data_IF_357244918564
#
_entry.id   IF_357244918564
#
_cell.length_a   1.000
_cell.length_b   1.000
_cell.length_c   1.000
_cell.angle_alpha   90.00
_cell.angle_beta   90.00
_cell.angle_gamma   90.00
#
_symmetry.space_group_name_H-M   'P 1'
#
loop_
_entity.id
_entity.type
_entity.pdbx_description
1 polymer ?
#
# COMPACT_ATOMS: atom_id res chain seq x y z
N UNK A 1 7.57 4.04 14.18
CA UNK A 1 7.87 5.18 13.13
C UNK A 1 6.44 6.52 13.10
N UNK A 2 7.46 7.54 13.07
CA UNK A 2 6.02 8.90 12.98
C UNK A 2 5.06 8.72 12.16
N UNK A 3 4.06 9.10 11.93
CA UNK A 3 3.10 9.57 10.85
C UNK A 3 3.18 10.67 10.51
N UNK A 4 3.98 10.99 9.69
CA UNK A 4 4.47 12.70 8.82
C UNK A 4 3.51 13.14 8.08
N UNK A 5 3.21 14.33 7.69
CA UNK A 5 2.05 14.57 7.07
C UNK A 5 2.45 14.06 5.59
N UNK A 6 3.63 14.03 4.76
CA UNK A 6 3.86 13.66 3.39
C UNK A 6 3.66 11.69 3.46
N UNK A 7 2.92 10.97 4.50
CA UNK A 7 2.73 9.82 4.66
C UNK A 7 1.18 9.84 4.81
N UNK A 8 0.15 10.48 5.68
CA UNK A 8 -0.95 10.62 5.77
C UNK A 8 -1.58 11.25 4.46
N UNK A 9 -3.09 10.98 4.57
CA UNK A 9 -4.02 11.57 3.62
C UNK A 9 -4.43 12.81 3.62
N UNK A 10 -4.93 13.16 2.76
CA UNK A 10 -6.18 14.51 3.10
C UNK A 10 -7.42 14.66 4.62
N UNK A 11 -7.53 13.60 5.13
CA UNK A 11 -7.61 13.54 6.23
C UNK A 11 -7.44 13.53 7.55
N UNK A 12 -5.85 13.80 7.65
CA UNK A 12 -5.42 13.70 8.39
C UNK A 12 -4.81 12.66 8.61
N UNK A 13 -4.71 11.55 8.51
CA UNK A 13 -4.31 10.29 8.87
C UNK A 13 -3.52 9.33 8.62
N UNK A 14 -2.99 8.52 8.23
CA UNK A 14 -1.70 7.97 7.98
C UNK A 14 -2.60 7.08 6.47
N UNK A 15 -1.60 7.10 5.43
CA UNK A 15 -1.73 6.33 4.25
C UNK A 15 -2.13 4.92 4.18
N UNK A 16 -3.15 3.89 4.19
CA UNK A 16 -3.02 2.80 4.61
C UNK A 16 -1.91 2.01 3.64
N UNK A 17 -1.95 2.20 2.25
CA UNK A 17 -0.74 1.77 1.77
C UNK A 17 0.86 1.99 2.43
N UNK A 18 0.84 3.27 3.21
CA UNK A 18 2.32 3.41 3.60
C UNK A 18 2.48 2.75 5.48
N UNK A 19 0.97 2.25 5.45
CA UNK A 19 1.18 1.47 6.80
C UNK A 19 1.12 -0.18 6.81
N UNK A 20 1.14 -0.31 5.59
CA UNK A 20 0.86 -1.96 5.05
C UNK A 20 2.82 -1.85 4.70
N UNK A 21 3.38 -0.84 3.79
CA UNK A 21 4.56 -0.95 3.57
C UNK A 21 5.44 -0.71 4.57
N UNK A 22 5.42 -0.46 5.78
CA UNK A 22 5.92 -0.25 6.96
C UNK A 22 6.13 -1.34 7.38
N UNK A 23 5.09 -2.43 7.72
CA UNK A 23 4.92 -3.45 8.25
C UNK A 23 6.09 -4.73 7.11
N UNK A 24 5.19 -4.64 5.84
CA UNK A 24 6.46 -5.36 5.22
C UNK A 24 7.85 -5.12 5.07
N UNK A 25 8.22 -3.50 5.44
CA UNK A 25 9.73 -3.72 5.66
C UNK A 25 10.13 -4.18 6.95
N UNK A 26 9.15 -4.01 8.00
CA UNK A 26 10.06 -4.15 9.49
C UNK A 26 10.13 -6.20 9.43
N UNK A 27 9.18 -6.90 8.55
CA UNK A 27 9.29 -8.38 8.19
C UNK A 27 10.51 -8.62 7.49
N UNK A 28 10.14 -8.01 6.28
CA UNK A 28 11.73 -8.52 5.50
C UNK A 28 12.81 -7.91 6.07
N UNK A 29 12.93 -7.12 6.68
CA UNK A 29 14.56 -6.83 8.12
C UNK A 29 14.11 -8.03 8.74
N UNK A 30 13.31 -8.07 9.55
CA UNK A 30 13.35 -9.71 10.37
C UNK A 30 13.43 -10.69 9.91
N UNK A 31 13.04 -11.05 8.85
CA UNK A 31 13.32 -12.10 7.71
C UNK A 31 14.13 -12.51 6.94
N UNK A 32 14.81 -11.33 6.62
CA UNK A 32 15.71 -11.03 6.15
C UNK A 32 15.70 -12.08 4.85
N UNK A 33 14.40 -11.96 3.80
CA UNK A 33 13.99 -12.47 2.67
C UNK A 33 13.09 -11.89 2.42
N UNK A 34 12.57 -11.76 0.64
CA UNK A 34 11.71 -10.97 0.44
C UNK A 34 10.06 -11.36 0.34
N UNK A 35 9.55 -10.33 0.76
CA UNK A 35 8.12 -10.34 0.49
C UNK A 35 7.76 -11.66 -0.95
N UNK A 36 6.84 -12.51 -1.10
CA UNK A 36 6.16 -12.89 -1.30
C UNK A 36 4.43 -12.85 -1.81
N UNK A 37 3.95 -12.37 -0.85
CA UNK A 37 2.44 -11.90 -0.48
C UNK A 37 2.44 -11.21 0.86
N UNK A 38 1.45 -10.16 1.27
CA UNK A 38 0.96 -9.64 2.15
C UNK A 38 -0.51 -9.27 2.41
N UNK A 39 -0.78 -9.42 3.37
CA UNK A 39 -2.24 -9.34 3.83
C UNK A 39 -2.44 -8.17 4.78
N UNK A 40 -3.12 -7.44 4.75
CA UNK A 40 -3.69 -6.36 6.04
C UNK A 40 -5.18 -6.20 6.26
N UNK A 41 -5.42 -6.34 7.70
CA UNK A 41 -6.49 -5.79 8.61
C UNK A 41 -6.41 -4.60 8.93
N UNK A 42 -7.03 -3.60 8.28
CA UNK A 42 -7.23 -2.15 9.06
C UNK A 42 -8.25 -2.25 10.28
N UNK A 43 -7.86 -1.75 11.05
CA UNK A 43 -8.70 -1.99 12.55
C UNK A 43 -8.72 -0.47 12.40
N UNK A 44 -8.28 0.59 12.98
CA UNK A 44 -8.39 2.08 13.13
C UNK A 44 -7.13 2.58 12.84
N UNK A 45 -7.53 4.41 12.84
CA UNK A 45 -6.54 4.89 12.11
C UNK A 45 -5.39 5.60 13.30
N UNK A 46 -3.88 6.06 12.29
CA UNK A 46 -3.18 6.32 13.23
C UNK A 46 -3.51 7.95 12.64
N UNK A 47 -3.45 9.05 12.94
CA UNK A 47 -3.47 10.49 12.76
C UNK A 47 -2.21 11.11 12.51
N UNK A 48 -2.11 12.21 11.59
CA UNK A 48 -0.75 13.07 11.37
C UNK A 48 0.03 13.44 13.36
N UNK A 49 1.19 13.03 13.27
CA UNK A 49 1.61 13.25 14.00
C UNK A 49 1.52 12.20 15.28
N UNK A 50 0.80 11.30 15.01
CA UNK A 50 1.15 9.91 16.16
C UNK A 50 2.42 9.34 16.12
N UNK A 51 2.87 9.03 16.92
CA UNK A 51 3.72 7.16 16.34
C UNK A 51 3.81 6.12 16.77
N UNK A 52 3.91 5.29 15.19
CA UNK A 52 3.19 3.84 15.27
C UNK A 52 4.47 3.22 15.65
N UNK A 53 4.18 2.11 16.54
CA UNK A 53 5.04 1.05 16.92
C UNK A 53 4.38 -0.13 16.04
N UNK A 54 5.45 -1.50 15.59
CA UNK A 54 5.32 -2.21 14.94
C UNK A 54 5.99 -2.67 15.59
N UNK A 55 5.45 -4.34 16.11
CA UNK A 55 5.54 -5.69 16.60
C UNK A 55 5.81 -6.56 15.96
N UNK A 56 6.68 -7.22 15.46
CA UNK A 56 6.52 -8.73 14.10
C UNK A 56 7.22 -9.43 15.02
N UNK A 57 6.93 -10.75 14.56
CA UNK A 57 6.43 -11.84 14.68
C UNK A 57 6.93 -13.33 13.74
N UNK A 58 7.62 -13.76 13.36
CA UNK A 58 8.48 -14.58 12.66
C UNK A 58 7.05 -15.71 13.45
N UNK A 59 6.07 -16.41 12.91
CA UNK A 59 4.93 -17.47 13.23
C UNK A 59 5.79 -18.75 12.61
N UNK A 60 6.40 -18.83 11.47
CA UNK A 60 7.42 -20.26 10.82
C UNK A 60 8.02 -19.70 10.59
N UNK A 61 9.50 -20.18 10.56
CA UNK A 61 10.54 -20.14 9.97
C UNK A 61 10.79 -21.46 9.24
N UNK A 62 10.76 -21.75 8.13
CA UNK A 62 11.06 -22.52 7.26
C UNK A 62 12.25 -22.69 6.33
N UNK A 63 12.95 -23.77 5.42
CA UNK A 63 13.89 -23.57 4.64
C UNK A 63 13.69 -22.90 3.88
N UNK A 64 12.56 -22.62 3.01
CA UNK A 64 11.92 -21.66 1.60
C UNK A 64 11.53 -20.83 2.33
N UNK A 65 10.18 -20.86 2.76
CA UNK A 65 10.03 -19.90 3.24
C UNK A 65 9.14 -19.50 4.57
N UNK A 66 9.40 -17.99 5.16
CA UNK A 66 8.86 -18.06 6.72
C UNK A 66 7.33 -17.05 6.28
N UNK A 67 7.00 -17.63 7.37
CA UNK A 67 5.93 -16.60 7.85
C UNK A 67 5.34 -15.88 8.82
N UNK A 68 5.45 -14.70 8.72
CA UNK A 68 5.48 -13.50 9.53
C UNK A 68 4.62 -12.70 10.05
N UNK A 69 4.09 -11.96 10.58
CA UNK A 69 2.95 -10.93 11.46
C UNK A 69 3.69 -9.73 11.78
N UNK A 70 3.06 -8.87 11.54
CA UNK A 70 3.15 -7.39 11.84
C UNK A 70 1.54 -6.88 12.20
N UNK A 71 2.02 -6.12 14.02
CA UNK A 71 0.97 -5.62 14.58
C UNK A 71 1.55 -4.59 14.75
N UNK A 72 0.51 -3.16 14.18
CA UNK A 72 1.14 -2.09 14.42
C UNK A 72 -0.35 -1.38 15.31
N UNK A 73 0.49 -0.61 16.43
CA UNK A 73 -0.25 -0.01 17.35
C UNK A 73 0.29 1.73 17.55
N UNK A 74 -1.12 2.25 17.83
CA UNK A 74 -0.48 3.71 18.40
C UNK A 74 -0.96 3.54 19.88
N UNK A 75 0.02 3.88 20.70
CA UNK A 75 -0.06 2.99 22.00
C UNK A 75 -0.41 1.87 22.48
N UNK A 76 -1.75 1.63 23.14
CA UNK A 76 -2.49 0.42 23.01
C UNK A 76 -3.05 0.20 21.63
N UNK A 77 -3.34 0.84 21.20
CA UNK A 77 -4.58 0.89 20.42
C UNK A 77 -3.52 0.02 18.97
N UNK A 78 -4.53 -1.19 18.32
CA UNK A 78 -4.01 -1.93 17.25
C UNK A 78 -4.66 -0.66 15.93
N UNK A 79 -4.16 -0.64 15.39
CA UNK A 79 -4.61 0.28 13.71
C UNK A 79 -4.63 -0.99 12.88
N UNK A 80 -3.84 -1.69 13.04
CA UNK A 80 -3.39 -2.31 11.47
C UNK A 80 -2.78 -3.71 11.92
N UNK A 81 -3.48 -5.12 11.52
CA UNK A 81 -2.65 -6.45 11.27
C UNK A 81 -1.70 -7.10 10.24
N UNK A 82 -0.82 -7.51 10.20
CA UNK A 82 -0.28 -7.97 8.55
C UNK A 82 0.27 -9.32 8.91
N UNK A 83 -0.41 -10.30 7.92
CA UNK A 83 -0.24 -11.45 7.84
C UNK A 83 0.92 -11.71 6.20
N UNK A 84 1.79 -12.31 6.52
CA UNK A 84 2.81 -12.42 5.04
C UNK A 84 3.74 -13.41 5.30
N UNK A 85 3.84 -13.68 4.21
CA UNK A 85 5.04 -14.70 3.55
C UNK A 85 6.32 -14.10 2.46
N UNK A 86 7.32 -14.85 2.84
CA UNK A 86 8.92 -14.32 2.51
C UNK A 86 8.81 -15.52 2.03
N UNK A 87 10.49 -15.27 1.11
CA UNK A 87 11.29 -16.61 0.37
C UNK A 87 11.68 -16.17 -1.05
N UNK A 88 12.71 -16.31 -1.29
CA UNK A 88 13.06 -16.24 -2.79
C UNK A 88 13.42 -17.87 -3.39
N UNK A 89 12.90 -17.95 -4.58
CA UNK A 89 13.16 -19.93 -4.97
C UNK A 89 12.97 -19.60 -6.35
N UNK A 90 14.00 -19.63 -7.23
CA UNK A 90 14.31 -19.94 -8.41
C UNK A 90 13.19 -21.52 -9.00
N UNK A 91 12.61 -20.63 -9.54
CA UNK A 91 11.82 -21.45 -10.62
C UNK A 91 11.77 -21.36 -12.06
N UNK A 92 12.07 -22.68 -12.57
CA UNK A 92 12.31 -22.29 -13.76
C UNK A 92 11.18 -22.00 -14.93
N UNK A 93 9.65 -22.78 -14.33
CA UNK A 93 8.76 -21.96 -15.08
C UNK A 93 8.00 -21.09 -14.56
N UNK A 94 8.47 -20.07 -14.05
CA UNK A 94 8.15 -18.64 -13.67
C UNK A 94 7.57 -18.44 -14.98
N UNK A 95 6.45 -17.08 -15.03
CA UNK A 95 6.04 -16.65 -16.16
C UNK A 95 4.68 -15.74 -16.10
N UNK A 96 4.58 -14.80 -16.80
CA UNK A 96 3.40 -13.72 -17.23
C UNK A 96 2.47 -14.29 -18.26
N UNK A 97 0.94 -14.93 -17.45
CA UNK A 97 0.38 -14.86 -18.31
C UNK A 97 -1.08 -14.21 -18.76
N UNK A 98 -0.85 -13.11 -17.73
CA UNK A 98 -1.84 -11.73 -17.92
C UNK A 98 -1.37 -11.11 -19.31
N UNK A 99 -1.96 -10.55 -19.98
CA UNK A 99 -1.54 -9.53 -21.20
C UNK A 99 -1.61 -8.34 -20.53
N UNK A 100 -0.98 -7.75 -20.35
CA UNK A 100 -0.63 -5.74 -20.14
C UNK A 100 -2.13 -5.15 -20.87
N UNK A 101 -2.74 -4.60 -20.43
CA UNK A 101 -3.94 -3.94 -21.51
C UNK A 101 -3.26 -2.87 -22.79
N UNK A 102 -3.69 -2.80 -23.72
CA UNK A 102 -3.54 -1.57 -24.68
C UNK A 102 -3.80 -0.01 -24.12
N UNK A 103 -2.93 0.50 -23.83
CA UNK A 103 -3.57 1.55 -23.23
C UNK A 103 -2.49 2.66 -23.51
N UNK A 104 -2.74 4.30 -23.86
CA UNK A 104 -2.24 5.32 -23.77
C UNK A 104 -1.28 5.50 -23.05
N UNK A 105 0.06 6.15 -23.42
CA UNK A 105 1.68 6.29 -22.49
C UNK A 105 1.01 7.29 -21.44
N UNK A 106 1.99 7.21 -20.39
CA UNK A 106 2.04 8.15 -19.30
C UNK A 106 2.13 9.40 -19.95
N UNK A 107 3.46 9.71 -20.74
CA UNK A 107 3.30 11.56 -21.49
C UNK A 107 2.17 11.87 -22.24
N UNK A 108 1.25 11.21 -22.86
CA UNK A 108 -0.05 11.15 -23.33
C UNK A 108 -0.85 11.15 -22.40
N UNK A 109 -1.15 11.11 -21.59
CA UNK A 109 -2.39 10.82 -20.60
C UNK A 109 -2.22 11.72 -19.34
N UNK A 110 -3.28 13.03 -19.92
CA UNK A 110 -3.62 13.61 -18.48
C UNK A 110 -3.19 13.30 -17.46
N UNK A 111 -2.95 14.49 -16.82
CA UNK A 111 -2.50 14.09 -15.32
C UNK A 111 -3.30 14.02 -14.38
N UNK A 112 -3.86 13.17 -13.32
CA UNK A 112 -5.35 13.56 -12.43
C UNK A 112 -5.35 14.90 -12.06
N UNK A 113 -6.66 15.33 -12.46
CA UNK A 113 -7.20 16.65 -11.08
C UNK A 113 -7.72 16.25 -9.99
N UNK A 114 -6.81 16.47 -8.65
CA UNK A 114 -7.76 16.50 -7.67
C UNK A 114 -8.55 17.28 -7.48
N UNK A 115 -9.90 16.35 -6.74
CA UNK A 115 -11.06 16.66 -6.10
C UNK A 115 -10.63 17.78 -4.93
N UNK A 116 -9.65 17.41 -4.08
CA UNK A 116 -9.84 18.47 -2.91
C UNK A 116 -8.22 18.70 -3.12
N UNK A 117 -7.70 20.07 -2.52
CA UNK A 117 -6.32 19.82 -2.48
C UNK A 117 -6.32 19.61 -1.23
N UNK A 118 -5.01 18.69 -1.19
CA UNK A 118 -4.36 17.84 0.11
C UNK A 118 -3.05 18.47 0.26
N UNK A 119 -2.39 19.65 0.68
CA UNK A 119 -0.95 20.18 0.40
C UNK A 119 0.07 19.77 1.60
N UNK A 120 1.18 19.14 0.48
CA UNK A 120 1.82 18.12 1.66
C UNK A 120 1.73 16.79 2.31
N UNK A 121 0.75 16.44 1.98
CA UNK A 121 0.16 14.92 1.69
C UNK A 121 0.87 13.46 0.58
N UNK A 122 0.47 12.85 1.31
CA UNK A 122 0.99 11.40 0.38
C UNK A 122 0.66 12.08 -1.33
N UNK A 123 -0.76 12.47 -1.73
CA UNK A 123 -1.18 12.80 -2.66
C UNK A 123 -0.42 13.97 -3.51
N UNK A 124 0.49 14.96 -2.98
CA UNK A 124 1.75 15.50 -3.62
C UNK A 124 2.35 15.10 -3.67
N UNK A 125 3.10 13.36 -3.24
CA UNK A 125 4.17 12.90 -3.59
C UNK A 125 3.65 12.08 -4.57
N UNK A 126 2.47 11.65 -5.37
CA UNK A 126 2.47 10.72 -6.45
C UNK A 126 2.09 11.75 -7.96
N UNK A 127 2.78 11.08 -8.85
CA UNK A 127 2.30 11.91 -10.23
C UNK A 127 1.27 10.53 -10.16
N UNK A 128 -0.05 11.14 -11.07
CA UNK A 128 -1.24 10.16 -10.84
C UNK A 128 -1.68 10.83 -12.53
N UNK A 129 -2.05 9.71 -13.14
CA UNK A 129 -2.66 9.96 -14.52
C UNK A 129 -4.25 8.92 -14.62
N UNK A 130 -4.78 9.37 -15.03
CA UNK A 130 -6.48 8.34 -15.34
C UNK A 130 -6.27 8.41 -16.73
N UNK A 131 -6.44 7.01 -16.81
CA UNK A 131 -6.25 5.85 -18.17
C UNK A 131 -7.50 5.84 -18.44
N UNK A 132 -8.33 4.95 -18.02
CA UNK A 132 -9.69 5.00 -18.25
C UNK A 132 -10.67 5.56 -16.39
N UNK A 133 -11.71 6.06 -17.10
CA UNK A 133 -12.42 6.80 -15.66
C UNK A 133 -13.43 8.09 -16.31
N UNK A 134 -14.30 8.32 -15.33
CA UNK A 134 -14.81 9.76 -16.12
C UNK A 134 -14.96 10.92 -15.12
N UNK A 135 -14.58 12.07 -15.46
CA UNK A 135 -14.33 12.78 -14.57
C UNK A 135 -15.48 12.98 -13.70
N UNK A 136 -15.81 14.47 -13.09
CA UNK A 136 -17.43 14.37 -12.18
C UNK A 136 -17.98 15.13 -13.36
N UNK A 137 -17.74 16.06 -14.00
CA UNK A 137 -18.18 16.72 -15.26
C UNK A 137 -18.69 15.71 -15.96
N UNK A 138 -17.80 14.92 -16.27
CA UNK A 138 -18.38 13.48 -17.65
C UNK A 138 -19.62 12.49 -17.14
N UNK A 139 -20.05 12.81 -16.19
CA UNK A 139 -20.98 11.66 -15.26
C UNK A 139 -22.26 12.18 -15.70
N UNK A 140 -22.87 11.03 -16.43
CA UNK A 140 -23.97 11.73 -17.72
C UNK A 140 -25.20 10.57 -16.95
N UNK A 141 -25.06 9.42 -16.02
CA UNK A 141 -25.49 8.68 -15.55
C UNK A 141 -25.24 7.07 -15.99
N UNK A 142 -24.96 7.33 -17.17
CA UNK A 142 -24.91 6.13 -18.16
C UNK A 142 -24.01 4.64 -17.37
N UNK A 143 -24.14 3.46 -17.44
CA UNK A 143 -23.11 2.70 -16.45
C UNK A 143 -21.53 2.92 -17.06
N UNK A 144 -20.54 2.72 -16.35
CA UNK A 144 -19.71 2.19 -16.65
C UNK A 144 -19.05 1.64 -17.28
N UNK A 145 -17.96 1.45 -18.66
CA UNK A 145 -17.48 0.05 -19.18
C UNK A 145 -16.22 -0.66 -18.65
N UNK A 146 -16.64 -0.44 -17.15
CA UNK A 146 -15.24 -1.28 -16.60
C UNK A 146 -13.69 -0.56 -16.67
#
# INVERSE_FOLDING_TARGET
MPVDLRISTGGSFMFGGAGLGACISALETVSQRNLVWATAQYLSFAKTNELVTIEVTLVVNGPQITQGRAVARVGDREILTVNAAFGDRKFDAAGQFAKMPHVTSPEQTPTREHRHDAPGTIHDSLQQRIVKGRSLDQLDGSLSDG
#
